data_IF_795296408872
#
_entry.id   IF_795296408872
#
_cell.length_a   1.000
_cell.length_b   1.000
_cell.length_c   1.000
_cell.angle_alpha   90.00
_cell.angle_beta   90.00
_cell.angle_gamma   90.00
#
_symmetry.space_group_name_H-M   'P 1'
#
loop_
_entity.id
_entity.type
_entity.pdbx_description
1 polymer ?
#
# COMPACT_ATOMS: atom_id res chain seq x y z
N UNK A 1 -10.49 -18.73 14.06
CA UNK A 1 -9.90 -17.41 13.88
C UNK A 1 -11.45 -16.30 14.45
N UNK A 2 -10.96 -15.21 15.14
CA UNK A 2 -12.01 -14.48 15.73
C UNK A 2 -13.42 -14.26 15.12
N UNK A 3 -14.04 -14.54 13.73
CA UNK A 3 -15.26 -14.77 13.02
C UNK A 3 -15.76 -16.56 12.99
N UNK A 4 -14.79 -17.47 13.44
CA UNK A 4 -15.26 -18.58 13.86
C UNK A 4 -15.96 -18.65 14.72
N UNK A 5 -15.45 -17.84 15.96
CA UNK A 5 -15.57 -18.24 17.41
C UNK A 5 -17.15 -17.08 17.52
N UNK A 6 -17.10 -16.09 16.82
CA UNK A 6 -18.66 -15.47 16.37
C UNK A 6 -19.74 -16.20 16.00
N UNK A 7 -19.23 -16.72 14.67
CA UNK A 7 -20.32 -17.59 14.07
C UNK A 7 -20.86 -18.57 15.09
N UNK A 8 -19.84 -19.66 16.10
CA UNK A 8 -19.87 -20.27 16.49
C UNK A 8 -20.79 -19.93 18.06
N UNK A 9 -20.95 -19.10 18.82
CA UNK A 9 -21.09 -18.41 20.08
C UNK A 9 -22.75 -18.36 19.46
N UNK A 10 -22.94 -17.53 18.11
CA UNK A 10 -24.30 -17.39 17.63
C UNK A 10 -25.10 -18.72 17.08
N UNK A 11 -25.07 -19.73 16.83
CA UNK A 11 -25.06 -20.63 16.39
C UNK A 11 -26.03 -20.70 14.86
N UNK A 12 -24.83 -19.53 14.21
CA UNK A 12 -25.12 -19.65 12.68
C UNK A 12 -24.68 -19.79 11.92
N UNK A 13 -24.88 -19.79 10.30
CA UNK A 13 -23.92 -20.34 9.10
C UNK A 13 -23.20 -20.05 8.76
N UNK A 14 -23.00 -18.20 8.66
CA UNK A 14 -22.30 -17.30 8.14
C UNK A 14 -22.01 -16.32 8.33
N UNK A 15 -20.92 -15.21 8.14
CA UNK A 15 -21.18 -14.20 8.44
C UNK A 15 -19.20 -13.62 7.57
N UNK A 16 -19.02 -12.52 7.89
CA UNK A 16 -17.99 -11.47 7.70
C UNK A 16 -17.03 -10.49 8.32
N UNK A 17 -15.80 -10.21 8.45
CA UNK A 17 -15.21 -9.44 8.87
C UNK A 17 -15.01 -8.41 7.94
N UNK A 18 -15.41 -7.12 7.80
CA UNK A 18 -15.05 -5.96 6.81
C UNK A 18 -14.27 -5.12 7.59
N UNK A 19 -13.10 -4.83 6.98
CA UNK A 19 -12.34 -3.41 7.58
C UNK A 19 -12.96 -1.86 6.77
N UNK A 20 -12.63 -0.74 7.22
CA UNK A 20 -13.31 0.23 6.51
C UNK A 20 -11.18 0.74 5.73
N UNK A 21 -11.94 0.90 4.14
CA UNK A 21 -10.80 1.63 3.67
C UNK A 21 -11.04 3.35 3.56
N UNK A 22 -10.16 4.14 4.64
CA UNK A 22 -10.63 5.19 4.72
C UNK A 22 -9.89 6.11 3.26
N UNK A 23 -9.34 5.67 1.94
CA UNK A 23 -9.58 5.84 0.62
C UNK A 23 -10.24 6.12 0.28
N UNK A 24 -11.07 4.94 -0.18
CA UNK A 24 -12.08 4.83 -0.36
C UNK A 24 -13.78 4.67 -0.16
N UNK A 25 -13.41 5.14 1.21
CA UNK A 25 -14.84 4.97 2.15
C UNK A 25 -15.62 4.06 2.27
N UNK A 26 -15.22 2.64 1.77
CA UNK A 26 -15.57 1.31 1.51
C UNK A 26 -15.19 0.12 2.72
N UNK A 27 -16.34 -0.47 2.62
CA UNK A 27 -16.09 -1.84 3.63
C UNK A 27 -15.33 -2.62 2.75
N UNK A 28 -13.96 -3.43 2.80
CA UNK A 28 -13.06 -4.23 1.96
C UNK A 28 -13.42 -5.42 3.41
N UNK A 29 -13.92 -6.86 2.50
CA UNK A 29 -14.29 -7.72 3.27
C UNK A 29 -12.76 -8.48 3.49
N UNK A 30 -12.37 -8.80 4.29
CA UNK A 30 -10.98 -8.95 5.07
C UNK A 30 -11.15 -10.55 5.13
N UNK A 31 -12.19 -11.41 5.56
CA UNK A 31 -12.42 -12.35 5.45
C UNK A 31 -14.21 -12.96 5.90
N UNK A 32 -14.25 -14.10 5.28
CA UNK A 32 -15.95 -14.44 5.31
C UNK A 32 -15.85 -15.96 5.60
N UNK A 33 -17.33 -16.77 6.34
CA UNK A 33 -17.63 -17.81 6.15
C UNK A 33 -19.37 -18.35 5.34
N UNK A 34 -19.25 -19.24 4.99
CA UNK A 34 -20.28 -19.28 5.08
C UNK A 34 -21.37 -18.85 3.76
N UNK A 35 -20.32 -18.35 3.07
CA UNK A 35 -20.18 -17.62 1.69
C UNK A 35 -19.97 -18.11 0.11
N UNK A 36 -20.82 -17.72 -0.45
CA UNK A 36 -19.49 -18.24 -1.53
C UNK A 36 -18.22 -17.11 -2.31
N UNK A 37 -17.50 -17.81 -2.59
CA UNK A 37 -15.95 -16.89 -2.93
C UNK A 37 -15.84 -15.66 -3.75
N UNK A 38 -17.13 -15.86 -4.59
CA UNK A 38 -17.62 -14.39 -5.48
C UNK A 38 -17.87 -13.46 -4.53
N UNK A 39 -18.47 -13.40 -3.26
CA UNK A 39 -19.15 -12.62 -2.89
C UNK A 39 -18.13 -11.20 -2.61
N UNK A 40 -16.45 -11.71 -2.59
CA UNK A 40 -15.25 -10.38 -2.32
C UNK A 40 -15.08 -9.69 -3.57
N UNK A 41 -15.92 -10.40 -5.05
CA UNK A 41 -15.81 -9.24 -6.40
C UNK A 41 -16.92 -8.77 -6.11
N UNK A 42 -18.08 -8.75 -6.08
CA UNK A 42 -19.59 -8.60 -6.13
C UNK A 42 -20.11 -7.39 -5.26
N UNK A 43 -19.31 -7.17 -4.05
CA UNK A 43 -19.83 -5.77 -3.54
C UNK A 43 -18.56 -5.09 -2.59
N UNK A 44 -18.86 -3.72 -3.01
CA UNK A 44 -18.24 -2.66 -2.36
C UNK A 44 -19.03 -2.28 -1.87
N UNK A 45 -19.56 -2.20 -0.62
CA UNK A 45 -20.54 -1.47 0.43
C UNK A 45 -19.64 -0.48 0.78
N UNK A 46 -20.55 0.97 0.67
CA UNK A 46 -19.78 1.91 0.95
C UNK A 46 -20.22 2.33 2.61
N UNK A 47 -19.64 3.26 3.48
CA UNK A 47 -20.09 3.72 4.26
C UNK A 47 -21.18 4.64 4.51
N UNK A 48 -21.98 3.94 5.42
CA UNK A 48 -23.52 4.47 5.39
C UNK A 48 -24.65 4.21 4.76
N UNK A 49 -24.19 3.10 3.69
CA UNK A 49 -24.64 1.79 2.72
C UNK A 49 -25.08 0.70 3.33
N UNK A 50 -26.22 0.05 3.29
CA UNK A 50 -26.49 -1.66 3.93
C UNK A 50 -26.56 -1.49 5.64
N UNK A 51 -26.97 -2.49 5.80
CA UNK A 51 -27.18 -2.66 7.92
C UNK A 51 -25.17 -2.50 8.24
N UNK A 52 -24.79 -3.16 7.12
CA UNK A 52 -23.48 -2.84 8.23
C UNK A 52 -22.51 -1.76 7.75
N UNK A 53 -22.85 -0.86 6.50
CA UNK A 53 -22.52 0.23 6.36
C UNK A 53 -22.96 1.55 6.80
N UNK A 54 -24.57 1.33 7.56
CA UNK A 54 -25.10 2.10 8.68
C UNK A 54 -24.51 2.01 10.12
N UNK A 55 -23.87 0.71 10.43
CA UNK A 55 -23.26 0.87 11.45
C UNK A 55 -22.08 0.83 11.55
N UNK A 56 -21.05 0.84 10.05
CA UNK A 56 -19.85 1.57 10.50
C UNK A 56 -19.89 2.89 10.35
N UNK A 57 -20.46 3.56 10.15
CA UNK A 57 -21.02 5.22 10.19
C UNK A 57 -22.04 5.32 11.59
N UNK A 58 -22.38 4.77 12.55
CA UNK A 58 -23.34 5.10 13.19
C UNK A 58 -21.75 5.18 14.36
N UNK A 59 -21.45 3.67 14.32
CA UNK A 59 -20.65 2.91 15.91
C UNK A 59 -21.67 2.40 16.90
N UNK A 60 -23.22 1.93 16.24
CA UNK A 60 -23.76 1.51 17.38
C UNK A 60 -24.15 0.36 16.50
N UNK A 61 -24.42 -0.46 17.12
CA UNK A 61 -24.40 -2.19 16.67
C UNK A 61 -25.92 -2.17 16.14
N UNK A 62 -26.53 -3.11 15.44
CA UNK A 62 -27.56 -3.18 14.96
C UNK A 62 -28.16 -4.77 14.90
N UNK A 63 -29.09 -5.45 15.30
CA UNK A 63 -29.76 -6.69 15.22
C UNK A 63 -31.29 -6.41 13.92
N UNK A 64 -31.18 -6.97 13.05
CA UNK A 64 -32.07 -7.24 12.30
C UNK A 64 -32.66 -8.62 12.19
N UNK A 65 -34.05 -8.70 12.64
CA UNK A 65 -34.70 -10.00 12.68
C UNK A 65 -35.30 -10.36 11.39
N UNK A 66 -35.49 -9.37 10.56
CA UNK A 66 -35.93 -9.47 10.02
C UNK A 66 -35.70 -8.50 8.46
N UNK A 67 -34.97 -9.09 7.56
CA UNK A 67 -34.32 -8.24 6.79
C UNK A 67 -35.18 -8.21 5.12
N UNK A 68 -36.12 -9.02 5.38
CA UNK A 68 -37.15 -8.83 3.95
C UNK A 68 -37.67 -7.73 4.35
N UNK A 69 -38.05 -7.63 5.69
CA UNK A 69 -39.03 -6.05 5.83
C UNK A 69 -37.66 -4.90 6.08
N UNK A 70 -36.76 -4.81 6.15
CA UNK A 70 -35.92 -4.11 6.01
C UNK A 70 -35.34 -3.41 4.89
N UNK A 71 -35.78 -1.63 4.73
CA UNK A 71 -35.58 -1.37 3.45
C UNK A 71 -33.80 -0.57 3.38
N UNK A 72 -33.17 -0.15 4.45
CA UNK A 72 -31.75 -0.27 4.23
C UNK A 72 -31.00 -1.51 3.99
N UNK A 73 -32.00 -2.85 3.89
CA UNK A 73 -30.93 -4.45 3.69
C UNK A 73 -30.72 -4.60 2.01
N UNK A 74 -29.37 -4.81 1.80
CA UNK A 74 -28.69 -4.95 0.83
C UNK A 74 -28.46 -6.21 0.33
N UNK A 75 -29.47 -6.63 -0.78
CA UNK A 75 -29.19 -8.05 -0.70
C UNK A 75 -27.69 -8.87 -1.43
N UNK A 76 -27.20 -9.77 -0.32
CA UNK A 76 -26.33 -10.24 -1.17
C UNK A 76 -26.21 -11.43 -1.66
N UNK A 77 -27.11 -12.11 -0.49
CA UNK A 77 -27.49 -14.01 -0.76
C UNK A 77 -28.77 -13.97 -0.47
N UNK A 78 -29.49 -14.54 -1.33
CA UNK A 78 -31.18 -15.05 -1.20
C UNK A 78 -31.53 -15.44 -0.41
N UNK A 79 -30.75 -16.46 0.97
CA UNK A 79 -31.01 -17.06 2.00
C UNK A 79 -31.12 -16.51 2.88
N UNK A 80 -30.91 -14.79 3.55
CA UNK A 80 -30.44 -14.15 4.73
C UNK A 80 -31.53 -13.83 4.37
N UNK A 81 -32.17 -13.96 6.17
CA UNK A 81 -33.26 -13.74 7.12
C UNK A 81 -33.04 -12.72 8.20
N UNK A 82 -32.08 -13.26 8.74
CA UNK A 82 -31.86 -12.34 9.39
C UNK A 82 -30.48 -11.69 10.18
N UNK A 83 -30.05 -10.25 10.27
CA UNK A 83 -28.70 -10.13 10.34
C UNK A 83 -27.95 -9.40 11.75
N UNK A 84 -26.75 -9.53 12.55
CA UNK A 84 -25.91 -8.99 13.61
C UNK A 84 -25.02 -8.40 12.70
N UNK A 85 -24.59 -7.16 12.72
CA UNK A 85 -24.10 -6.26 12.68
C UNK A 85 -23.51 -5.74 13.74
N UNK A 86 -21.86 -5.59 13.63
CA UNK A 86 -21.17 -4.96 15.17
C UNK A 86 -19.99 -3.90 14.91
N UNK A 87 -20.13 -3.23 15.49
CA UNK A 87 -18.68 -2.11 14.93
C UNK A 87 -17.32 -2.81 15.70
N UNK A 88 -16.58 -2.91 15.11
CA UNK A 88 -15.07 -2.95 15.79
C UNK A 88 -14.76 -1.68 16.29
N UNK A 89 -14.02 -0.75 17.32
CA UNK A 89 -14.08 0.30 18.10
C UNK A 89 -12.13 0.14 18.48
N UNK A 90 -12.03 1.36 18.21
CA UNK A 90 -10.49 1.57 18.85
C UNK A 90 -10.50 2.99 19.34
N UNK A 91 -10.24 3.36 20.44
CA UNK A 91 -10.51 4.83 20.85
C UNK A 91 -11.12 5.85 20.12
N UNK A 92 -12.72 5.46 20.33
CA UNK A 92 -13.68 5.99 19.48
C UNK A 92 -13.67 6.17 17.97
N UNK A 93 -12.87 5.24 17.53
CA UNK A 93 -13.04 5.21 15.63
C UNK A 93 -13.31 3.91 15.37
N UNK A 94 -14.65 4.07 14.72
CA UNK A 94 -14.76 2.59 13.97
C UNK A 94 -13.83 1.74 13.10
N UNK A 95 -12.89 1.29 12.89
CA UNK A 95 -12.21 0.49 11.65
C UNK A 95 -12.94 -0.32 11.09
N UNK A 96 -13.92 -1.41 11.66
CA UNK A 96 -14.27 -1.90 10.69
C UNK A 96 -15.81 -3.10 11.36
N UNK A 97 -16.65 -3.53 10.84
CA UNK A 97 -17.47 -4.12 11.06
C UNK A 97 -17.45 -5.30 11.06
N UNK A 98 -17.83 -6.81 12.04
CA UNK A 98 -18.58 -7.88 11.93
C UNK A 98 -19.85 -8.09 11.72
N UNK A 99 -20.51 -9.04 10.46
CA UNK A 99 -21.27 -9.04 10.34
C UNK A 99 -21.75 -10.58 10.11
N UNK A 100 -22.84 -11.02 11.14
CA UNK A 100 -23.20 -12.61 11.06
C UNK A 100 -24.55 -12.48 10.61
N UNK A 101 -24.87 -13.61 9.43
CA UNK A 101 -25.96 -13.78 9.02
C UNK A 101 -26.70 -15.38 9.44
N UNK A 102 -28.22 -15.25 8.98
CA UNK A 102 -28.82 -16.47 9.56
C UNK A 102 -29.71 -16.20 8.54
N UNK A 103 -30.11 -18.11 8.40
CA UNK A 103 -31.49 -18.21 7.28
C UNK A 103 -32.63 -17.85 7.71
N UNK A 104 -32.49 -17.96 9.32
CA UNK A 104 -33.68 -17.63 10.22
C UNK A 104 -33.76 -17.03 10.25
N UNK A 105 -35.42 -16.02 10.36
CA UNK A 105 -35.39 -14.78 11.07
C UNK A 105 -35.45 -14.74 12.70
N UNK A 106 -35.16 -13.54 12.98
CA UNK A 106 -35.14 -13.13 14.83
C UNK A 106 -34.05 -14.63 15.49
N UNK A 107 -32.93 -14.62 14.50
CA UNK A 107 -31.72 -15.54 14.87
C UNK A 107 -30.93 -14.93 16.19
N UNK A 108 -31.00 -13.81 16.11
CA UNK A 108 -29.94 -12.78 17.06
C UNK A 108 -30.99 -12.16 18.27
N UNK A 109 -30.30 -11.77 19.56
CA UNK A 109 -30.80 -11.51 20.69
C UNK A 109 -29.81 -10.18 21.13
N UNK A 110 -29.91 -9.68 22.25
CA UNK A 110 -29.50 -8.45 22.85
C UNK A 110 -28.43 -8.82 23.58
N UNK A 111 -28.41 -10.40 23.70
CA UNK A 111 -27.27 -10.78 24.10
C UNK A 111 -26.14 -11.55 23.25
N UNK A 112 -26.36 -12.16 22.07
CA UNK A 112 -25.51 -12.04 21.03
C UNK A 112 -24.86 -10.52 20.97
N UNK A 113 -25.44 -9.34 20.43
CA UNK A 113 -25.22 -7.87 20.54
C UNK A 113 -23.77 -7.56 21.70
N UNK A 114 -24.21 -8.13 22.60
CA UNK A 114 -23.53 -7.61 23.76
C UNK A 114 -21.85 -8.72 24.18
N UNK A 115 -22.47 -9.89 23.45
CA UNK A 115 -20.97 -10.50 23.56
C UNK A 115 -20.52 -10.16 22.18
N UNK A 116 -20.72 -10.46 20.61
CA UNK A 116 -19.93 -10.41 19.62
C UNK A 116 -19.74 -8.76 19.90
N UNK A 117 -20.24 -7.38 20.56
CA UNK A 117 -19.56 -6.13 20.85
C UNK A 117 -18.30 -6.44 21.95
N UNK A 118 -18.28 -7.53 22.55
CA UNK A 118 -17.26 -7.43 23.77
C UNK A 118 -15.71 -8.29 22.56
N UNK A 119 -16.34 -9.02 21.85
CA UNK A 119 -15.67 -9.46 21.04
C UNK A 119 -15.08 -8.73 19.71
N UNK A 120 -15.64 -7.94 18.80
CA UNK A 120 -15.53 -7.10 17.82
C UNK A 120 -14.57 -6.21 18.83
N UNK A 121 -14.70 -5.70 19.54
CA UNK A 121 -13.86 -4.71 20.38
C UNK A 121 -12.42 -5.38 20.63
N UNK A 122 -12.37 -6.75 21.15
CA UNK A 122 -10.96 -6.78 21.39
C UNK A 122 -10.34 -7.42 19.93
N UNK A 123 -11.51 -8.12 19.32
CA UNK A 123 -10.42 -7.57 17.41
C UNK A 123 -9.57 -6.51 17.28
N UNK A 124 -10.82 -5.72 17.61
CA UNK A 124 -9.62 -4.03 17.03
C UNK A 124 -8.99 -3.30 17.42
N UNK A 125 -8.69 -3.56 19.04
CA UNK A 125 -7.09 -3.53 19.69
C UNK A 125 -5.98 -4.31 19.16
N UNK A 126 -6.66 -5.57 19.02
CA UNK A 126 -5.53 -6.79 18.10
C UNK A 126 -4.82 -6.23 17.11
N UNK A 127 -6.06 -5.99 16.24
CA UNK A 127 -6.04 -5.52 14.53
C UNK A 127 -4.82 -4.00 14.78
N UNK A 128 -5.40 -3.14 15.97
CA UNK A 128 -4.53 -2.04 16.05
C UNK A 128 -2.81 -1.85 16.12
N UNK A 129 -2.85 -2.93 17.43
CA UNK A 129 -1.47 -2.92 17.48
C UNK A 129 -0.68 -4.26 16.70
N UNK A 130 -1.24 -4.94 15.87
CA UNK A 130 -0.35 -5.59 14.60
C UNK A 130 0.13 -4.51 13.58
N UNK A 131 -0.85 -3.06 13.58
CA UNK A 131 -0.95 -2.06 12.62
C UNK A 131 0.27 -1.59 13.01
N UNK A 132 0.34 -1.07 14.31
CA UNK A 132 1.42 -0.30 14.91
C UNK A 132 3.06 -1.04 14.65
N UNK A 133 2.48 -2.57 14.76
CA UNK A 133 4.07 -3.45 15.03
C UNK A 133 4.29 -3.36 13.69
N UNK A 134 3.77 -4.01 12.64
CA UNK A 134 4.38 -3.46 11.16
C UNK A 134 4.81 -2.43 10.60
N UNK A 135 4.25 -1.32 11.29
CA UNK A 135 5.11 0.16 10.83
C UNK A 135 6.28 0.61 11.52
N UNK A 136 5.94 -0.13 12.90
CA UNK A 136 7.43 0.33 13.59
C UNK A 136 8.16 -1.22 13.10
N UNK A 137 8.38 -2.14 12.46
CA UNK A 137 9.19 -3.00 11.84
C UNK A 137 9.41 -2.43 10.71
N UNK A 138 8.55 -1.94 10.02
CA UNK A 138 8.96 -1.42 8.71
C UNK A 138 9.84 -0.55 8.64
N UNK A 139 9.32 0.74 10.08
CA UNK A 139 10.72 1.90 9.94
C UNK A 139 12.27 1.42 10.42
N UNK A 140 12.04 0.57 11.54
CA UNK A 140 13.38 -0.12 11.71
C UNK A 140 14.18 -1.00 10.56
N UNK A 141 13.46 -1.34 9.93
CA UNK A 141 13.81 -1.95 8.25
C UNK A 141 14.82 -0.72 7.51
N UNK A 142 13.76 0.28 7.53
CA UNK A 142 14.73 1.48 7.17
C UNK A 142 15.77 1.95 7.91
N UNK A 143 15.52 2.24 8.86
CA UNK A 143 16.81 2.63 9.63
C UNK A 143 18.27 1.74 10.11
N UNK A 144 17.43 0.64 9.91
CA UNK A 144 18.97 -0.02 9.62
C UNK A 144 19.66 -0.11 8.24
N UNK A 145 19.05 0.05 6.77
CA UNK A 145 18.84 0.41 5.93
C UNK A 145 20.20 1.89 5.63
N UNK A 146 19.18 2.57 6.62
CA UNK A 146 20.27 4.16 6.55
C UNK A 146 21.97 4.04 7.41
N UNK A 147 21.54 2.94 8.43
CA UNK A 147 22.82 2.95 9.43
C UNK A 147 23.93 2.34 8.45
N UNK A 148 23.34 1.25 7.60
CA UNK A 148 24.54 0.18 6.62
C UNK A 148 25.07 1.06 5.59
N UNK A 149 24.14 1.95 4.84
CA UNK A 149 24.59 2.73 4.33
C UNK A 149 25.64 4.08 4.90
N UNK A 150 25.58 4.43 5.92
CA UNK A 150 26.06 5.44 6.62
C UNK A 150 27.30 4.70 7.43
N UNK A 151 27.52 3.52 7.20
CA UNK A 151 29.18 2.33 7.81
C UNK A 151 29.96 2.32 6.56
N UNK A 152 28.98 2.22 5.30
CA UNK A 152 29.75 2.02 4.02
C UNK A 152 30.46 3.23 4.11
N UNK A 153 29.96 4.48 3.58
CA UNK A 153 29.88 5.68 3.15
C UNK A 153 31.66 6.36 4.27
N UNK A 154 31.88 5.60 6.09
CA UNK A 154 32.57 5.97 6.45
C UNK A 154 34.07 4.90 6.32
N UNK A 155 33.64 3.57 5.71
CA UNK A 155 34.90 2.44 5.18
C UNK A 155 35.75 2.67 3.99
N UNK A 156 35.51 3.51 3.05
CA UNK A 156 36.89 3.42 1.92
C UNK A 156 36.72 5.30 1.18
N UNK A 157 37.94 5.22 1.17
CA UNK A 157 37.75 6.83 0.42
C UNK A 157 37.87 7.13 -1.12
N UNK A 158 36.98 6.63 -1.55
CA UNK A 158 36.68 6.22 -2.87
C UNK A 158 35.40 6.46 -3.16
N UNK A 159 34.96 8.26 -3.28
CA UNK A 159 33.12 8.35 -3.13
C UNK A 159 32.68 7.72 -4.17
N UNK A 160 33.40 6.71 -5.50
CA UNK A 160 32.38 6.22 -6.37
C UNK A 160 32.33 4.64 -6.12
N UNK A 161 33.58 4.01 -5.36
CA UNK A 161 33.54 2.75 -4.81
C UNK A 161 31.96 2.61 -4.11
N UNK A 162 31.49 3.53 -2.62
CA UNK A 162 30.58 3.66 -1.81
C UNK A 162 29.05 4.06 -2.96
N UNK A 163 29.13 4.50 -4.17
CA UNK A 163 27.76 4.89 -4.82
C UNK A 163 27.57 3.18 -5.93
N UNK A 164 28.74 2.80 -6.21
CA UNK A 164 28.47 1.45 -6.36
C UNK A 164 27.90 0.69 -5.44
N UNK A 165 28.46 0.44 -3.97
CA UNK A 165 28.41 -0.55 -3.36
C UNK A 165 26.62 -0.16 -3.08
N UNK A 166 26.02 0.92 -2.95
CA UNK A 166 24.74 1.35 -2.54
C UNK A 166 23.89 0.91 -3.57
N UNK A 167 24.57 1.24 -4.93
CA UNK A 167 23.63 0.75 -6.33
C UNK A 167 23.45 -0.60 -6.52
N UNK A 168 24.52 -1.62 -5.47
CA UNK A 168 24.57 -3.28 -5.72
C UNK A 168 23.49 -3.50 -4.57
N UNK A 169 23.20 -2.76 -3.36
CA UNK A 169 23.00 -3.20 -2.35
C UNK A 169 21.14 -2.99 -2.58
N UNK A 170 21.10 -1.79 -3.43
CA UNK A 170 19.46 -1.21 -3.15
C UNK A 170 18.81 -2.27 -4.69
N UNK A 171 19.93 -2.73 -5.73
CA UNK A 171 19.37 -3.68 -6.57
C UNK A 171 18.98 -4.98 -5.86
N UNK A 172 19.86 -5.58 -5.16
CA UNK A 172 19.71 -7.02 -4.18
C UNK A 172 18.64 -6.48 -3.57
N UNK A 173 17.99 -5.84 -2.58
CA UNK A 173 17.43 -5.86 -1.89
C UNK A 173 15.36 -5.57 -2.04
N UNK A 174 15.69 -4.09 -3.41
CA UNK A 174 14.11 -3.90 -3.66
C UNK A 174 14.30 -4.62 -4.91
N UNK A 175 14.84 -5.61 -5.92
CA UNK A 175 14.91 -6.48 -6.70
C UNK A 175 14.57 -4.88 -8.16
N UNK A 176 15.40 -4.30 -7.72
CA UNK A 176 15.80 -3.40 -9.19
C UNK A 176 16.03 -4.51 -10.25
N UNK A 177 15.37 -3.72 -11.57
CA UNK A 177 15.92 -3.99 -13.07
C UNK A 177 16.93 -2.66 -12.85
N UNK A 178 16.92 -1.88 -12.66
CA UNK A 178 18.10 -0.89 -13.28
C UNK A 178 18.26 0.39 -12.33
N UNK A 179 19.32 1.54 -12.13
CA UNK A 179 19.06 2.52 -11.34
C UNK A 179 20.20 3.41 -11.34
N UNK A 180 19.97 4.45 -10.92
CA UNK A 180 21.39 4.73 -11.16
C UNK A 180 21.36 6.45 -10.40
N UNK A 181 22.32 6.29 -9.31
CA UNK A 181 23.41 8.00 -9.14
C UNK A 181 23.73 8.89 -9.76
N UNK A 182 22.80 10.01 -9.86
CA UNK A 182 23.87 11.31 -10.40
C UNK A 182 23.97 12.25 -9.47
N UNK A 183 25.53 12.86 -9.93
CA UNK A 183 25.92 13.87 -8.55
C UNK A 183 26.12 15.35 -9.46
N UNK A 184 25.79 16.30 -8.97
CA UNK A 184 25.52 17.69 -9.90
C UNK A 184 27.32 17.97 -9.25
N UNK A 185 27.89 17.87 -10.45
CA UNK A 185 29.26 18.99 -10.46
C UNK A 185 29.44 20.38 -10.66
N UNK A 186 29.83 21.18 -9.37
CA UNK A 186 29.22 22.68 -9.65
C UNK A 186 30.61 23.13 -10.28
N UNK A 187 30.99 22.89 -10.84
CA UNK A 187 32.30 23.83 -12.26
C UNK A 187 31.71 23.18 -13.71
N UNK A 188 30.98 22.88 -13.83
CA UNK A 188 30.27 22.81 -15.26
C UNK A 188 28.64 22.70 -15.17
N UNK A 189 28.39 23.09 -13.65
CA UNK A 189 27.28 23.44 -13.68
C UNK A 189 26.14 22.26 -14.51
N UNK A 190 26.52 20.56 -14.21
CA UNK A 190 25.76 19.56 -14.87
C UNK A 190 25.40 18.85 -13.62
N UNK A 191 24.45 17.84 -13.83
CA UNK A 191 24.76 16.50 -13.01
C UNK A 191 25.35 15.50 -13.91
N UNK A 192 26.20 14.38 -13.79
CA UNK A 192 26.64 13.62 -14.64
C UNK A 192 26.18 12.19 -13.38
N UNK A 193 26.15 10.97 -14.40
CA UNK A 193 25.71 9.81 -13.83
C UNK A 193 27.12 9.48 -13.28
N UNK A 194 27.68 8.84 -12.01
CA UNK A 194 28.45 8.52 -11.13
C UNK A 194 28.29 6.78 -10.94
N UNK A 195 27.40 6.67 -10.96
CA UNK A 195 27.01 5.11 -10.39
C UNK A 195 25.73 4.11 -10.82
N UNK A 196 25.90 3.12 -11.44
CA UNK A 196 24.93 3.08 -11.95
C UNK A 196 25.04 1.43 -11.75
N UNK A 197 23.58 0.11 -11.36
CA UNK A 197 23.18 -0.65 -11.50
C UNK A 197 22.30 -0.68 -13.29
N UNK A 198 22.97 -1.84 -13.67
CA UNK A 198 22.07 -3.00 -14.65
C UNK A 198 22.49 -1.95 -15.88
N UNK A 199 23.01 -0.79 -16.15
CA UNK A 199 23.69 0.28 -17.35
C UNK A 199 25.39 -0.31 -17.79
N UNK A 200 25.64 -0.32 -18.88
CA UNK A 200 26.84 -0.39 -19.39
C UNK A 200 27.59 0.93 -19.76
N UNK A 201 29.14 0.89 -19.57
CA UNK A 201 29.76 2.02 -19.43
C UNK A 201 29.65 3.49 -20.11
N UNK A 202 29.44 2.41 -21.49
CA UNK A 202 28.49 3.22 -22.73
C UNK A 202 27.27 4.44 -22.66
N UNK A 203 26.34 3.43 -21.87
CA UNK A 203 25.31 4.02 -21.48
C UNK A 203 25.41 5.51 -20.07
N UNK A 204 26.38 4.71 -19.48
CA UNK A 204 26.81 5.76 -18.00
C UNK A 204 27.27 6.94 -19.00
N UNK A 205 28.31 6.93 -19.62
CA UNK A 205 28.90 8.43 -20.18
C UNK A 205 27.45 9.41 -20.78
N UNK A 206 26.87 8.92 -21.43
CA UNK A 206 25.83 9.42 -21.63
C UNK A 206 24.64 10.15 -20.81
N UNK A 207 24.94 10.15 -19.35
CA UNK A 207 24.32 10.28 -18.64
C UNK A 207 24.78 11.54 -17.94
N UNK A 208 24.25 12.80 -18.55
CA UNK A 208 24.42 13.88 -18.30
C UNK A 208 23.10 14.75 -18.75
N UNK A 209 22.62 15.68 -17.39
CA UNK A 209 21.76 16.41 -17.33
C UNK A 209 22.41 17.84 -17.06
N UNK A 210 21.36 18.43 -17.28
CA UNK A 210 21.00 20.48 -16.57
C UNK A 210 20.50 20.19 -15.81
N UNK A 211 20.59 20.82 -14.83
CA UNK A 211 19.40 21.39 -13.62
C UNK A 211 18.21 21.65 -14.20
N UNK A 212 16.78 21.25 -13.46
CA UNK A 212 15.69 21.81 -14.52
C UNK A 212 15.26 20.47 -15.80
N UNK A 213 16.58 19.82 -16.55
CA UNK A 213 16.36 18.88 -17.45
C UNK A 213 15.51 17.89 -17.18
N UNK A 214 14.52 17.01 -17.67
CA UNK A 214 13.58 16.42 -17.49
C UNK A 214 13.25 16.18 -16.14
N UNK A 215 12.79 14.31 -15.97
CA UNK A 215 12.47 14.31 -14.01
C UNK A 215 13.76 14.99 -13.39
N UNK A 216 14.79 13.69 -13.68
CA UNK A 216 16.49 14.00 -13.13
C UNK A 216 16.63 15.12 -12.88
N UNK A 217 16.89 16.25 -13.73
CA UNK A 217 17.11 17.79 -13.68
C UNK A 217 16.03 18.48 -12.64
N UNK A 218 15.10 18.49 -12.89
CA UNK A 218 13.59 18.52 -12.04
C UNK A 218 13.92 18.59 -10.79
N UNK A 219 14.30 16.85 -10.31
CA UNK A 219 14.39 16.42 -8.44
C UNK A 219 15.73 17.43 -8.55
N UNK A 220 16.98 17.08 -9.24
CA UNK A 220 18.00 18.08 -8.59
C UNK A 220 16.98 19.85 -8.14
N UNK A 221 16.57 20.70 -9.16
CA UNK A 221 16.26 21.92 -8.64
C UNK A 221 15.72 22.27 -8.03
N UNK A 222 14.21 21.55 -7.59
CA UNK A 222 13.23 21.59 -6.62
C UNK A 222 13.53 21.00 -5.40
N UNK A 223 14.24 20.12 -5.66
CA UNK A 223 14.46 19.03 -3.94
C UNK A 223 13.72 18.09 -3.54
N UNK A 224 12.50 18.02 -4.65
CA UNK A 224 11.16 17.05 -4.54
C UNK A 224 11.25 15.72 -5.15
N UNK A 225 11.25 14.94 -4.21
CA UNK A 225 10.96 13.42 -5.21
C UNK A 225 10.09 13.32 -6.07
N UNK A 226 10.52 12.48 -7.54
CA UNK A 226 9.09 12.38 -8.41
C UNK A 226 9.16 11.01 -8.51
N UNK A 227 7.69 10.79 -8.66
CA UNK A 227 7.47 8.91 -9.07
C UNK A 227 6.13 8.97 -10.59
N UNK A 228 7.02 8.24 -11.81
CA UNK A 228 6.58 8.34 -12.68
C UNK A 228 5.97 6.38 -13.02
N UNK A 229 4.69 6.44 -13.32
CA UNK A 229 3.98 6.01 -13.05
C UNK A 229 4.35 4.49 -14.53
N UNK A 230 4.52 4.93 -15.18
CA UNK A 230 4.62 4.44 -16.78
C UNK A 230 5.70 4.95 -17.45
N UNK A 231 6.96 5.40 -17.44
CA UNK A 231 7.99 6.57 -18.68
C UNK A 231 7.57 6.44 -20.12
N UNK A 232 6.64 5.50 -20.49
CA UNK A 232 6.24 6.17 -21.93
C UNK A 232 4.96 7.14 -21.65
N UNK A 233 4.66 7.12 -20.32
CA UNK A 233 3.31 8.12 -20.36
C UNK A 233 3.39 9.35 -19.84
N UNK A 234 5.11 9.79 -19.74
CA UNK A 234 5.61 11.39 -19.20
C UNK A 234 6.44 11.60 -20.08
N UNK A 235 5.51 13.02 -20.56
CA UNK A 235 6.37 13.94 -21.58
C UNK A 235 7.76 14.73 -20.83
N UNK A 236 7.75 14.31 -19.54
CA UNK A 236 8.95 14.79 -18.63
C UNK A 236 10.32 13.38 -18.36
N UNK A 237 9.84 12.68 -18.98
CA UNK A 237 10.69 11.69 -18.81
C UNK A 237 12.13 11.85 -20.03
N UNK A 238 13.25 11.95 -19.62
CA UNK A 238 14.16 12.13 -20.91
C UNK A 238 14.98 11.26 -20.76
N UNK A 239 15.30 10.08 -22.01
CA UNK A 239 15.73 8.61 -21.87
C UNK A 239 17.08 8.89 -22.34
N UNK A 240 17.59 9.44 -21.43
CA UNK A 240 19.03 9.71 -21.90
C UNK A 240 20.15 9.09 -21.95
N UNK A 241 19.91 7.64 -21.47
CA UNK A 241 21.15 6.52 -21.08
C UNK A 241 20.37 5.61 -22.19
N UNK A 242 19.68 5.62 -22.90
CA UNK A 242 19.09 4.40 -24.01
C UNK A 242 18.33 3.39 -23.48
N UNK A 243 17.12 3.73 -22.27
CA UNK A 243 16.40 2.56 -21.69
C UNK A 243 16.02 2.07 -22.57
N UNK A 244 15.34 2.30 -23.66
CA UNK A 244 14.51 2.18 -24.57
C UNK A 244 14.88 0.29 -25.45
N UNK A 245 15.85 0.52 -25.33
CA UNK A 245 16.35 -0.71 -26.14
C UNK A 245 16.08 -2.09 -25.21
N UNK A 246 16.46 -1.93 -23.80
CA UNK A 246 16.37 -2.81 -23.00
C UNK A 246 14.49 -2.74 -22.33
N UNK A 247 14.12 -2.30 -22.57
CA UNK A 247 12.46 -2.38 -21.93
C UNK A 247 11.67 -2.41 -23.09
N UNK A 248 12.04 -2.74 -24.07
CA UNK A 248 11.43 -2.89 -25.95
C UNK A 248 10.01 -3.85 -25.90
N UNK A 249 10.15 -4.68 -24.90
CA UNK A 249 9.02 -5.50 -24.68
C UNK A 249 7.95 -4.68 -24.21
N UNK A 250 7.76 -3.82 -23.34
CA UNK A 250 6.86 -3.14 -22.55
C UNK A 250 7.18 -2.08 -21.89
N UNK A 251 7.40 -0.66 -22.71
CA UNK A 251 7.63 0.63 -21.73
C UNK A 251 6.70 0.85 -20.67
N UNK A 252 5.56 0.28 -21.20
CA UNK A 252 4.23 0.91 -20.05
C UNK A 252 4.22 0.28 -18.98
N UNK A 253 4.96 -0.43 -18.64
CA UNK A 253 4.96 -1.36 -17.10
C UNK A 253 5.84 -0.66 -16.66
N UNK A 254 6.63 -0.09 -16.66
CA UNK A 254 8.11 0.67 -16.27
C UNK A 254 8.00 1.72 -15.52
N UNK A 255 8.18 1.62 -13.96
CA UNK A 255 7.53 2.63 -12.83
C UNK A 255 8.94 3.48 -12.99
N UNK A 256 9.25 4.48 -12.78
CA UNK A 256 9.95 5.33 -12.54
C UNK A 256 10.24 5.98 -11.39
N UNK A 257 11.22 6.19 -10.46
CA UNK A 257 11.11 7.13 -9.27
C UNK A 257 12.84 7.87 -9.53
N UNK A 258 12.38 8.68 -8.95
CA UNK A 258 13.66 9.89 -8.73
C UNK A 258 14.06 10.84 -7.57
N UNK A 259 14.43 10.76 -6.17
CA UNK A 259 14.66 11.12 -5.55
C UNK A 259 16.08 12.04 -4.98
N UNK A 260 15.77 13.19 -4.69
CA UNK A 260 17.24 14.22 -4.23
C UNK A 260 18.02 13.22 -2.96
N UNK A 261 19.37 13.19 -3.46
CA UNK A 261 19.97 13.03 -2.62
C UNK A 261 20.68 14.55 -2.20
N UNK A 262 20.27 14.79 -0.36
CA UNK A 262 20.62 16.05 -0.06
C UNK A 262 21.65 15.99 1.24
N UNK A 263 21.97 17.10 1.19
CA UNK A 263 22.81 17.51 2.49
C UNK A 263 22.02 18.19 3.59
N UNK A 264 22.41 19.27 4.47
CA UNK A 264 21.55 20.01 5.33
C UNK A 264 21.21 21.46 4.67
N UNK A 265 22.09 21.60 3.60
CA UNK A 265 21.75 22.91 3.32
C UNK A 265 21.30 22.48 1.61
N UNK A 266 21.80 21.97 0.79
CA UNK A 266 21.94 21.84 -0.43
C UNK A 266 21.60 19.97 -1.12
N UNK A 267 20.62 20.68 -1.80
CA UNK A 267 20.76 19.00 -3.01
C UNK A 267 22.21 18.67 -3.49
N UNK A 268 22.69 17.91 -3.29
CA UNK A 268 23.99 17.43 -4.11
C UNK A 268 23.82 16.13 -5.30
N UNK A 269 22.73 15.86 -5.27
CA UNK A 269 22.45 14.59 -6.59
C UNK A 269 20.71 13.46 -6.93
N UNK A 270 20.69 13.37 -7.55
CA UNK A 270 19.41 12.58 -7.76
C UNK A 270 19.79 10.89 -7.63
N UNK A 271 19.35 10.11 -6.98
CA UNK A 271 19.09 8.92 -7.47
C UNK A 271 18.14 8.40 -7.81
N UNK A 272 18.19 7.16 -8.79
CA UNK A 272 16.80 6.97 -9.60
C UNK A 272 16.86 5.74 -9.74
N UNK A 273 15.91 4.78 -9.59
CA UNK A 273 15.34 3.52 -9.87
C UNK A 273 14.22 2.79 -10.62
N UNK A 274 14.13 2.33 -11.64
CA UNK A 274 13.15 1.84 -12.27
C UNK A 274 12.45 0.28 -11.28
N UNK A 275 11.28 0.22 -12.12
CA UNK A 275 10.56 -1.12 -11.20
C UNK A 275 9.62 -1.57 -12.77
N UNK A 276 9.85 -2.92 -12.80
CA UNK A 276 8.91 -3.13 -14.11
C UNK A 276 8.15 -4.11 -13.23
N UNK A 277 6.25 -3.79 -13.47
CA UNK A 277 5.65 -5.00 -13.43
C UNK A 277 5.27 -5.87 -14.19
N UNK A 278 4.98 -7.27 -13.50
CA UNK A 278 4.17 -7.87 -14.62
C UNK A 278 2.40 -7.70 -14.68
N UNK A 279 2.04 -7.53 -15.62
CA UNK A 279 1.08 -7.32 -16.81
C UNK A 279 0.16 -8.38 -15.33
N UNK A 280 -0.84 -8.26 -14.83
CA UNK A 280 -1.75 -8.79 -14.33
C UNK A 280 -2.55 -9.30 -15.63
N UNK A 281 -2.31 -10.85 -15.83
CA UNK A 281 -3.25 -11.66 -16.80
C UNK A 281 -4.59 -11.38 -15.81
N UNK A 282 -5.68 -10.83 -16.67
CA UNK A 282 -6.90 -11.14 -16.66
C UNK A 282 -7.50 -12.31 -16.86
#
# INVERSE_FOLDING_TARGET
MILERCIQICEVGSGSLMLINEKENVLDIVTFRGMNPSVRTKVKLKVGEGITGIVAASGEGMIVSDVTANPHYISIKDDIMSELAVPMIVEDVVIGVISLDSSRKGAFNEEHLEIISTLANQAAQIFKNLQIFRQLEQKNKIQQVLIDISRTVTSTLVLQEIFEDIMDRLEKSLNLERGSIVLFEPEKAILKLEAASGLTAEEMEKGVYLPGEGVTGKVFETGEPIIIESIANDENFINRVGNAAHFKNNPENVSFLAAPIKSDTDVLGVVSVYFVHKKSSI
#
